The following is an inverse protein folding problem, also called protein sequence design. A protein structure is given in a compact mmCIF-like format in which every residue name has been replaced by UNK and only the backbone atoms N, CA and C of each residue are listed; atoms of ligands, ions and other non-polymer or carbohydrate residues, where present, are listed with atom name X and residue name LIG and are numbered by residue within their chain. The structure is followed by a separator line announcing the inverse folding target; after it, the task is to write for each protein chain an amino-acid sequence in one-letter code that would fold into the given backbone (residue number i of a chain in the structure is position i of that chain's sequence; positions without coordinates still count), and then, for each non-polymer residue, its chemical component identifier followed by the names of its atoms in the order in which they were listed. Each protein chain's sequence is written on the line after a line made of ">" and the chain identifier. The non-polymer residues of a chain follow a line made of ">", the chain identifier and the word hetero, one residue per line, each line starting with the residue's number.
data_IF_637106584304
#
_entry.id   IF_637106584304
#
_cell.length_a   1.000
_cell.length_b   1.000
_cell.length_c   1.000
_cell.angle_alpha   90.00
_cell.angle_beta   90.00
_cell.angle_gamma   90.00
#
_symmetry.space_group_name_H-M   'P 1'
#
loop_
_entity.id
_entity.type
_entity.pdbx_description
1 polymer ?
#
# COMPACT_ATOMS: atom_id res chain seq x y z
N UNK A 1 7.88 11.18 4.20
CA UNK A 1 7.01 11.56 3.88
C UNK A 1 6.95 10.91 2.61
N UNK A 2 5.74 10.07 1.83
CA UNK A 2 5.77 9.66 0.76
C UNK A 2 6.39 10.32 -0.64
N UNK A 3 6.22 11.53 -0.84
CA UNK A 3 7.21 12.35 -1.86
C UNK A 3 8.28 11.95 -1.93
N UNK A 4 9.21 11.55 -1.03
CA UNK A 4 10.78 11.52 -0.87
C UNK A 4 10.70 10.36 -2.02
N UNK A 5 10.09 9.48 -1.88
CA UNK A 5 9.63 8.49 -3.20
C UNK A 5 9.83 8.34 -4.69
N UNK A 6 9.35 10.06 -5.01
CA UNK A 6 8.85 10.37 -5.95
C UNK A 6 7.84 10.10 -6.39
N UNK A 7 6.83 9.53 -5.26
CA UNK A 7 5.45 9.24 -5.84
C UNK A 7 4.31 10.82 -5.46
N UNK A 8 3.95 11.08 -6.36
CA UNK A 8 2.66 12.27 -6.70
C UNK A 8 1.47 11.55 -7.12
N UNK A 9 1.66 10.87 -7.04
CA UNK A 9 -0.21 10.30 -7.71
C UNK A 9 -0.16 8.57 -6.96
N UNK A 10 -1.73 8.08 -6.29
CA UNK A 10 -1.67 6.92 -5.94
C UNK A 10 -2.91 6.51 -6.82
N UNK A 11 -2.71 4.93 -7.16
CA UNK A 11 -4.46 3.66 -7.59
C UNK A 11 -4.54 3.50 -6.62
N UNK A 12 -5.72 3.37 -6.00
CA UNK A 12 -6.32 2.68 -4.59
C UNK A 12 -6.39 1.20 -5.40
N UNK A 13 -5.78 0.36 -4.60
CA UNK A 13 -5.87 -1.13 -4.83
C UNK A 13 -6.94 -1.73 -3.77
N UNK A 14 -6.58 -3.14 -3.62
CA UNK A 14 -7.39 -4.08 -2.34
C UNK A 14 -7.33 -3.77 -1.34
N UNK A 15 -7.99 -4.43 -0.17
CA UNK A 15 -7.81 -3.57 1.47
C UNK A 15 -7.10 -4.62 2.08
N UNK A 16 -6.20 -4.21 2.44
CA UNK A 16 -5.61 -4.72 3.75
C UNK A 16 -6.08 -5.28 5.11
N UNK A 17 -6.47 -4.08 5.72
CA UNK A 17 -7.68 -4.24 6.45
C UNK A 17 -8.67 -2.84 6.97
N UNK A 18 -9.32 -2.76 7.64
CA UNK A 18 -10.68 -1.39 7.67
C UNK A 18 -10.21 -0.44 7.34
N UNK A 19 -10.25 0.49 6.43
CA UNK A 19 -9.82 1.29 6.17
C UNK A 19 -8.39 1.93 5.77
N UNK A 20 -7.77 0.76 5.64
CA UNK A 20 -6.50 0.85 4.91
C UNK A 20 -6.30 -0.06 3.89
N UNK A 21 -6.31 0.48 2.58
CA UNK A 21 -5.74 -0.42 1.20
C UNK A 21 -4.39 -0.24 1.08
N UNK A 22 -4.21 -1.24 0.21
CA UNK A 22 -2.85 -1.31 -0.81
C UNK A 22 -2.99 0.03 -1.31
N UNK A 23 -2.04 0.79 -2.01
CA UNK A 23 -1.93 2.23 -2.82
C UNK A 23 -0.82 1.44 -3.99
N UNK A 24 -0.62 1.96 -5.36
CA UNK A 24 0.18 1.62 -6.33
C UNK A 24 0.65 3.25 -6.54
N UNK A 25 1.86 3.89 -6.60
CA UNK A 25 2.37 4.68 -6.85
C UNK A 25 2.36 4.82 -8.48
N UNK A 26 2.16 5.84 -8.96
CA UNK A 26 1.77 5.58 -10.44
C UNK A 26 2.29 6.42 -11.74
N UNK A 27 3.30 7.23 -10.84
CA UNK A 27 4.26 8.29 -11.44
C UNK A 27 5.47 7.73 -12.28
N UNK A 28 6.17 6.33 -12.27
CA UNK A 28 6.73 5.64 -12.61
C UNK A 28 6.64 4.15 -12.88
N UNK A 29 5.68 3.84 -14.12
CA UNK A 29 5.06 2.51 -14.58
C UNK A 29 6.71 1.80 -14.72
N UNK A 30 7.79 2.09 -14.67
CA UNK A 30 8.68 0.68 -14.63
C UNK A 30 9.40 0.36 -13.77
N UNK A 31 8.63 1.04 -12.64
CA UNK A 31 8.89 1.03 -11.01
C UNK A 31 7.40 0.79 -10.11
N UNK A 32 6.64 -0.57 -10.45
CA UNK A 32 5.52 0.13 -9.35
C UNK A 32 5.70 -0.15 -8.15
N UNK A 33 5.53 0.82 -7.20
CA UNK A 33 5.56 0.95 -6.12
C UNK A 33 4.49 0.77 -4.98
N UNK A 34 4.10 -0.77 -4.42
CA UNK A 34 3.00 -0.79 -3.60
C UNK A 34 3.32 -0.69 -2.38
N UNK A 35 2.34 0.25 -1.65
CA UNK A 35 2.27 1.08 -0.31
C UNK A 35 1.14 0.82 0.38
N UNK A 36 1.52 0.29 1.62
CA UNK A 36 0.18 0.48 2.73
C UNK A 36 0.27 1.53 3.63
N UNK A 37 -0.15 2.51 3.53
CA UNK A 37 -0.83 3.94 3.95
C UNK A 37 -1.42 3.57 5.30
N UNK A 38 -1.06 2.81 6.57
CA UNK A 38 -1.86 2.77 7.20
C UNK A 38 -1.53 4.50 8.49
N UNK A 39 -2.97 4.81 9.22
CA UNK A 39 -2.76 5.80 9.69
C UNK A 39 -2.81 5.05 11.63
N UNK A 40 -2.35 5.84 12.43
CA UNK A 40 -2.01 5.25 13.99
C UNK A 40 -2.40 4.21 14.13
N UNK A 41 -4.29 4.67 14.04
CA UNK A 41 -4.81 3.76 14.91
C UNK A 41 -5.59 2.86 14.04
N UNK A 42 -5.21 2.41 12.65
CA UNK A 42 -5.79 1.49 11.97
C UNK A 42 -5.33 0.44 11.87
N UNK A 43 -5.82 -0.90 11.84
CA UNK A 43 -5.10 -2.15 11.39
C UNK A 43 -4.69 -2.85 12.99
N UNK A 44 -5.00 -4.20 12.97
CA UNK A 44 -5.17 -4.61 13.96
C UNK A 44 -3.60 -5.52 14.07
N UNK A 45 -3.62 -6.07 15.53
CA UNK A 45 -2.25 -6.62 15.96
C UNK A 45 -1.14 -6.74 15.03
N UNK A 46 -1.86 -7.72 14.28
CA UNK A 46 -1.57 -8.18 12.98
C UNK A 46 -0.90 -7.85 12.14
N UNK A 47 -1.54 -6.69 11.44
CA UNK A 47 -1.84 -5.88 10.40
C UNK A 47 -0.42 -6.08 9.95
N UNK A 48 0.97 -6.00 9.73
CA UNK A 48 2.17 -6.04 8.87
C UNK A 48 2.51 -7.39 8.35
N UNK A 49 1.85 -8.46 9.25
CA UNK A 49 1.34 -10.03 8.73
C UNK A 49 0.35 -10.39 7.34
N UNK A 50 -0.41 -9.48 7.90
CA UNK A 50 -1.90 -9.33 7.09
C UNK A 50 -1.36 -8.99 5.84
N UNK A 51 -0.77 -8.15 5.39
CA UNK A 51 -0.19 -6.90 4.64
C UNK A 51 0.94 -7.73 4.06
N UNK A 52 1.96 -8.56 4.41
CA UNK A 52 3.19 -9.06 3.62
C UNK A 52 2.23 -10.27 3.42
N UNK A 53 1.50 -11.01 3.88
CA UNK A 53 0.79 -12.11 3.77
C UNK A 53 0.02 -11.40 2.28
N UNK A 54 -0.95 -10.43 2.22
CA UNK A 54 -2.05 -9.94 1.37
C UNK A 54 -0.83 -9.35 -0.39
N UNK A 55 0.46 -9.71 0.03
CA UNK A 55 1.38 -8.78 -1.35
C UNK A 55 1.38 -9.85 -1.96
N UNK A 56 1.18 -11.12 -2.12
CA UNK A 56 1.08 -12.42 -2.85
C UNK A 56 -0.13 -11.88 -4.03
N UNK A 57 -0.64 -11.75 -3.58
CA UNK A 57 -2.25 -11.36 -4.20
C UNK A 57 -2.35 -10.38 -5.06
N UNK A 58 -0.72 -8.87 -5.10
CA UNK A 58 -1.18 -7.62 -5.67
C UNK A 58 -0.90 -8.28 -7.36
N UNK A 59 -1.24 -7.37 -8.06
CA UNK A 59 -1.09 -7.21 -9.61
C UNK A 59 0.35 -6.98 -10.14
N UNK A 60 1.45 -7.72 -10.52
CA UNK A 60 2.21 -7.03 -10.62
C UNK A 60 2.26 -5.58 -11.32
#
# INVERSE_FOLDING_TARGET
>A
MICALGVGALSIGPEIAPGVPWTLGTDDPARPLWLALKSGNFGGRDFFMDAIAALEGLPA
#
